data_IF_218307898207
#
_entry.id   IF_218307898207
#
_cell.length_a   1.000
_cell.length_b   1.000
_cell.length_c   1.000
_cell.angle_alpha   90.00
_cell.angle_beta   90.00
_cell.angle_gamma   90.00
#
_symmetry.space_group_name_H-M   'P 1'
#
loop_
_entity.id
_entity.type
_entity.pdbx_description
1 polymer ?
#
# COMPACT_ATOMS: atom_id res chain seq x y z
N UNK A 1 40.31 11.58 5.67
CA UNK A 1 39.22 12.39 5.54
C UNK A 1 38.16 11.94 4.19
N UNK A 2 38.84 11.85 2.68
CA UNK A 2 38.00 12.21 1.47
C UNK A 2 37.24 10.29 1.36
N UNK A 3 37.94 9.81 2.31
CA UNK A 3 36.92 8.16 2.22
C UNK A 3 36.15 8.19 2.88
N UNK A 4 35.69 9.00 4.36
CA UNK A 4 34.86 8.84 4.98
C UNK A 4 33.83 9.38 4.45
N UNK A 5 34.01 10.64 3.59
CA UNK A 5 33.05 11.25 2.48
C UNK A 5 31.96 10.65 1.73
N UNK A 6 33.16 9.88 0.44
CA UNK A 6 32.32 8.54 -0.15
C UNK A 6 31.60 7.42 0.35
N UNK A 7 32.19 7.31 1.44
CA UNK A 7 31.12 5.91 2.54
C UNK A 7 29.64 6.61 3.07
N UNK A 8 30.02 7.79 3.63
CA UNK A 8 28.61 8.08 3.59
C UNK A 8 27.36 8.78 2.77
N UNK A 9 28.52 8.97 1.08
CA UNK A 9 27.63 9.55 0.14
C UNK A 9 26.67 7.80 -0.51
N UNK A 10 27.65 6.77 -0.19
CA UNK A 10 27.19 5.77 -0.58
C UNK A 10 25.71 4.96 0.29
N UNK A 11 26.22 5.16 1.64
CA UNK A 11 25.03 4.74 2.43
C UNK A 11 23.94 5.14 2.26
N UNK A 12 24.10 7.08 2.33
CA UNK A 12 23.20 7.42 1.84
C UNK A 12 22.29 7.47 0.51
N UNK A 13 23.23 6.98 -0.64
CA UNK A 13 22.20 6.57 -1.73
C UNK A 13 21.47 5.22 -1.45
N UNK A 14 22.19 4.36 -0.83
CA UNK A 14 21.75 2.60 -0.87
C UNK A 14 20.51 3.23 0.38
N UNK A 15 20.30 3.72 1.21
CA UNK A 15 19.17 4.19 1.77
C UNK A 15 17.71 4.84 0.78
N UNK A 16 17.95 5.32 0.39
CA UNK A 16 17.18 6.30 -0.86
C UNK A 16 16.67 5.49 -1.57
N UNK A 17 17.33 4.37 -2.31
CA UNK A 17 17.24 3.40 -2.67
C UNK A 17 16.25 2.25 -2.41
N UNK A 18 16.80 1.80 -1.00
CA UNK A 18 15.47 1.06 -0.52
C UNK A 18 14.40 1.74 -0.48
N UNK A 19 14.17 2.81 0.27
CA UNK A 19 13.02 3.88 0.80
C UNK A 19 12.54 3.52 -0.76
N UNK A 20 13.02 4.08 -1.44
CA UNK A 20 11.74 4.05 -3.56
C UNK A 20 11.59 2.82 -3.65
N UNK A 21 12.27 1.34 -3.53
CA UNK A 21 12.29 -0.03 -3.91
C UNK A 21 10.56 0.21 -3.31
N UNK A 22 10.81 0.46 -1.75
CA UNK A 22 9.85 0.09 -0.56
C UNK A 22 8.48 0.44 -1.33
N UNK A 23 8.52 2.05 -1.15
CA UNK A 23 7.58 2.79 -2.30
C UNK A 23 6.83 2.33 -3.04
N UNK A 24 7.75 1.57 -3.91
CA UNK A 24 6.74 1.53 -5.26
C UNK A 24 6.21 0.03 -5.12
N UNK A 25 6.98 -0.85 -4.29
CA UNK A 25 6.31 -2.19 -3.61
C UNK A 25 5.23 -2.15 -2.91
N UNK A 26 4.89 -0.91 -2.20
CA UNK A 26 3.37 -0.48 -1.33
C UNK A 26 2.31 0.01 -2.04
N UNK A 27 2.72 0.88 -3.25
CA UNK A 27 1.92 1.42 -4.38
C UNK A 27 1.51 0.51 -5.70
N UNK A 28 2.18 -0.47 -5.32
CA UNK A 28 1.91 -1.63 -6.64
C UNK A 28 0.90 -2.26 -5.41
N UNK A 29 1.01 -2.91 -4.52
CA UNK A 29 0.12 -3.79 -3.91
C UNK A 29 -1.47 -2.61 -3.54
N UNK A 30 -0.85 -1.37 -2.89
CA UNK A 30 -2.23 -0.63 -2.92
C UNK A 30 -3.23 -0.33 -4.14
N UNK A 31 -2.72 -0.77 -5.74
CA UNK A 31 -3.28 -0.80 -7.15
C UNK A 31 -3.98 -2.05 -7.26
N UNK A 32 -3.41 -3.07 -6.74
CA UNK A 32 -3.76 -4.09 -6.55
C UNK A 32 -4.85 -4.45 -5.69
N UNK A 33 -5.12 -3.99 -5.01
CA UNK A 33 -5.88 -3.79 -3.29
C UNK A 33 -6.98 -3.17 -4.33
N UNK A 34 -6.65 -1.36 -5.02
CA UNK A 34 -8.13 -1.16 -5.47
C UNK A 34 -8.55 -1.78 -6.78
N UNK A 35 -7.96 -2.98 -7.30
CA UNK A 35 -8.26 -3.31 -8.44
C UNK A 35 -9.44 -4.94 -8.26
N UNK A 36 -8.51 -5.03 -7.34
CA UNK A 36 -9.65 -6.50 -6.59
C UNK A 36 -10.64 -6.19 -5.69
N UNK A 37 -10.64 -4.69 -5.35
CA UNK A 37 -12.08 -4.35 -4.89
C UNK A 37 -12.75 -3.63 -5.40
N UNK A 38 -12.39 -3.03 -7.05
CA UNK A 38 -13.39 -2.75 -8.06
C UNK A 38 -13.92 -3.97 -8.86
N UNK A 39 -12.91 -5.07 -9.03
CA UNK A 39 -13.70 -6.02 -9.63
C UNK A 39 -14.87 -6.59 -9.00
N UNK A 40 -14.50 -7.46 -7.75
CA UNK A 40 -15.57 -8.36 -6.57
C UNK A 40 -16.60 -7.06 -7.00
N UNK A 41 -16.68 -5.92 -6.46
CA UNK A 41 -17.87 -5.49 -5.95
C UNK A 41 -18.32 -4.34 -7.49
N UNK A 42 -18.18 -5.36 -8.50
CA UNK A 42 -18.46 -4.10 -10.07
C UNK A 42 -20.13 -4.74 -9.82
N UNK A 43 -20.83 -5.18 -9.43
CA UNK A 43 -21.96 -5.67 -9.82
C UNK A 43 -23.00 -5.88 -8.60
N UNK A 44 -22.20 -5.49 -7.38
CA UNK A 44 -22.77 -5.55 -5.82
C UNK A 44 -23.03 -3.88 -5.51
N UNK A 45 -24.42 -3.83 -4.98
CA UNK A 45 -25.14 -2.96 -4.65
C UNK A 45 -24.28 -2.11 -3.49
N UNK A 46 -24.58 -0.97 -2.94
CA UNK A 46 -23.48 -0.68 -2.16
C UNK A 46 -23.63 -1.15 -0.79
N UNK A 47 -24.88 -1.10 -0.48
CA UNK A 47 -24.99 -2.18 1.15
C UNK A 47 -24.51 -3.73 0.94
N UNK A 48 -24.30 -4.47 -0.24
CA UNK A 48 -23.76 -5.82 -0.52
C UNK A 48 -22.33 -5.59 -0.91
N UNK A 49 -21.53 -4.80 -0.73
CA UNK A 49 -20.54 -4.47 -1.22
C UNK A 49 -19.11 -5.25 -0.09
N UNK A 50 -18.46 -6.27 -0.74
CA UNK A 50 -17.24 -6.83 0.59
C UNK A 50 -15.89 -6.05 0.49
N UNK A 51 -15.77 -5.71 1.67
CA UNK A 51 -14.31 -4.90 1.68
C UNK A 51 -13.42 -5.95 2.80
N UNK A 52 -12.51 -7.03 2.13
CA UNK A 52 -12.16 -7.91 3.04
C UNK A 52 -10.99 -6.57 4.33
N UNK A 53 -10.95 -7.69 5.17
CA UNK A 53 -10.36 -7.13 6.74
C UNK A 53 -8.77 -6.85 6.29
N UNK A 54 -8.01 -7.70 5.27
CA UNK A 54 -7.15 -8.01 5.32
C UNK A 54 -6.47 -8.70 3.73
N UNK A 55 -5.84 -8.71 3.43
CA UNK A 55 -5.09 -9.41 1.92
C UNK A 55 -3.74 -9.31 1.98
N UNK A 56 -3.58 -10.64 1.53
CA UNK A 56 -2.06 -10.94 2.03
C UNK A 56 -1.39 -11.48 0.49
N UNK A 57 -0.11 -11.06 0.19
CA UNK A 57 0.56 -11.10 -0.86
C UNK A 57 1.73 -11.49 -0.28
N UNK A 58 2.79 -11.79 -1.57
CA UNK A 58 3.73 -12.09 -1.02
C UNK A 58 5.16 -11.29 -0.28
N UNK A 59 4.97 -10.14 -0.58
CA UNK A 59 5.83 -8.76 -0.41
C UNK A 59 5.56 -8.31 0.81
N UNK A 60 3.80 -8.35 1.33
CA UNK A 60 3.50 -7.97 2.43
C UNK A 60 2.03 -8.26 2.66
N UNK A 61 1.24 -7.53 3.41
CA UNK A 61 -0.01 -7.46 3.69
C UNK A 61 -0.55 -6.54 4.10
N UNK A 62 -1.61 -5.94 3.16
CA UNK A 62 -2.78 -4.78 2.96
C UNK A 62 -3.93 -5.13 4.12
N UNK A 63 -4.00 -4.13 4.80
CA UNK A 63 -5.38 -4.23 5.93
C UNK A 63 -6.32 -2.86 5.42
N UNK A 64 -7.51 -3.29 5.45
CA UNK A 64 -8.55 -2.59 4.47
C UNK A 64 -9.68 -2.14 6.02
N UNK A 65 -10.01 -0.81 6.14
CA UNK A 65 -11.23 -0.41 7.00
C UNK A 65 -12.15 0.14 6.03
N UNK A 66 -12.95 -0.30 6.12
CA UNK A 66 -14.06 0.72 5.51
C UNK A 66 -15.14 1.31 6.85
N UNK A 67 -15.37 3.00 6.15
CA UNK A 67 -16.22 3.83 6.76
C UNK A 67 -17.12 3.87 6.21
N UNK A 68 -18.56 4.29 7.35
CA UNK A 68 -19.69 4.50 6.99
C UNK A 68 -20.09 5.33 6.05
N UNK A 69 -19.58 6.02 5.41
CA UNK A 69 -18.94 6.67 4.27
C UNK A 69 -18.95 5.80 2.94
N UNK A 70 -18.25 4.76 3.11
CA UNK A 70 -17.85 3.72 2.19
C UNK A 70 -16.61 4.26 1.36
N UNK A 71 -15.77 4.98 2.26
CA UNK A 71 -14.72 5.49 2.02
C UNK A 71 -13.53 3.93 2.40
N UNK A 72 -12.71 3.94 2.09
CA UNK A 72 -12.09 1.96 2.20
C UNK A 72 -10.45 3.00 2.70
N UNK A 73 -10.19 2.54 3.82
CA UNK A 73 -8.76 3.58 4.23
C UNK A 73 -8.00 2.04 3.82
N UNK A 74 -6.74 1.55 2.96
CA UNK A 74 -5.88 0.47 2.84
C UNK A 74 -4.62 1.05 3.50
N UNK A 75 -4.36 0.08 4.08
CA UNK A 75 -2.97 0.29 5.04
C UNK A 75 -1.64 -0.76 4.40
N UNK A 76 -0.93 -0.74 3.83
CA UNK A 76 0.65 -1.58 3.58
C UNK A 76 0.95 -1.52 4.17
N UNK A 77 1.61 -2.87 4.90
CA UNK A 77 3.02 -3.31 5.71
C UNK A 77 3.69 -4.50 4.60
N UNK A 78 4.36 -4.37 4.35
CA UNK A 78 5.92 -4.59 3.95
C UNK A 78 6.58 -5.52 4.77
N UNK A 79 7.27 -6.74 4.29
CA UNK A 79 7.78 -7.62 5.51
C UNK A 79 8.92 -6.57 6.54
N UNK A 80 9.43 -5.68 5.65
CA UNK A 80 10.65 -5.25 6.13
C UNK A 80 10.25 -3.95 7.20
N UNK A 81 9.39 -4.30 7.93
CA UNK A 81 8.34 -2.86 8.47
C UNK A 81 8.10 -1.58 7.93
N UNK A 82 8.22 -1.57 6.64
CA UNK A 82 7.74 -0.41 5.90
C UNK A 82 6.02 -0.38 5.52
N UNK A 83 5.78 0.27 5.65
CA UNK A 83 4.51 1.28 5.74
C UNK A 83 3.57 2.21 5.27
N UNK A 84 2.82 1.82 4.47
CA UNK A 84 1.79 3.47 4.12
C UNK A 84 0.71 3.40 3.80
N UNK A 85 -0.17 4.11 3.81
CA UNK A 85 -1.69 4.17 3.98
C UNK A 85 -1.77 4.89 3.12
N UNK A 86 -3.47 4.46 2.30
CA UNK A 86 -3.49 5.62 1.48
C UNK A 86 -5.38 4.97 1.37
N UNK A 87 -5.79 6.33 1.41
CA UNK A 87 -7.23 6.42 1.30
C UNK A 87 -7.90 6.43 0.06
N UNK A 88 -8.33 5.21 -0.23
CA UNK A 88 -8.93 5.00 -1.81
C UNK A 88 -10.53 4.98 -1.59
N UNK A 89 -10.91 5.89 -2.43
CA UNK A 89 -12.46 6.54 -3.15
C UNK A 89 -12.94 5.43 -3.80
N UNK A 90 -13.35 4.73 -3.98
CA UNK A 90 -14.15 3.65 -4.65
C UNK A 90 -15.80 3.34 -4.55
N UNK A 91 -16.31 3.97 -3.39
CA UNK A 91 -17.48 4.47 -3.11
C UNK A 91 -18.22 5.87 -3.43
N UNK A 92 -17.96 6.32 -4.52
CA UNK A 92 -19.14 7.16 -4.77
C UNK A 92 -20.39 6.85 -4.96
N UNK A 93 -21.31 7.16 -4.90
CA UNK A 93 -22.56 6.82 -5.32
C UNK A 93 -22.69 7.02 -7.13
#
# INVERSE_FOLDING_TARGET
MMLFGIIRVYENQLYLYRLTENHYKAQTLLAYTDYWLKNNNEASTPESRIVPAVLSFEEGVVHCIADATGKVTATVTLQNDYSETVVLEFLSP
#
